data_IF_963134049040
#
_entry.id   IF_963134049040
#
_cell.length_a   1.000
_cell.length_b   1.000
_cell.length_c   1.000
_cell.angle_alpha   90.00
_cell.angle_beta   90.00
_cell.angle_gamma   90.00
#
_symmetry.space_group_name_H-M   'P 1'
#
loop_
_entity.id
_entity.type
_entity.pdbx_description
1 polymer ?
#
# COMPACT_ATOMS: atom_id res chain seq x y z
N UNK A 1 9.98 17.91 10.47
CA UNK A 1 9.24 17.40 11.60
C UNK A 1 9.35 15.50 11.11
N UNK A 2 10.26 15.02 11.88
CA UNK A 2 10.65 13.44 12.01
C UNK A 2 9.62 12.68 12.25
N UNK A 3 8.19 12.70 12.15
CA UNK A 3 7.24 11.67 12.85
C UNK A 3 7.60 9.85 12.81
N UNK A 4 8.12 9.90 11.20
CA UNK A 4 8.41 8.73 11.12
C UNK A 4 9.57 8.22 11.84
N UNK A 5 10.84 8.61 11.76
CA UNK A 5 11.34 7.91 12.71
C UNK A 5 11.57 7.79 14.60
N UNK A 6 10.90 9.04 14.67
CA UNK A 6 9.91 8.79 16.31
C UNK A 6 9.08 7.91 16.31
N UNK A 7 8.22 7.41 15.27
CA UNK A 7 7.49 6.57 15.43
C UNK A 7 8.30 4.94 15.78
N UNK A 8 9.48 4.74 14.33
CA UNK A 8 9.76 3.73 14.54
C UNK A 8 10.53 3.67 16.39
N UNK A 9 11.35 4.95 16.92
CA UNK A 9 11.66 4.52 18.15
C UNK A 9 10.55 4.48 19.09
N UNK A 10 9.17 5.00 18.87
CA UNK A 10 8.73 4.59 20.02
C UNK A 10 7.87 3.04 19.86
N UNK A 11 7.95 2.78 18.70
CA UNK A 11 7.31 1.42 18.59
C UNK A 11 8.66 0.49 19.05
N UNK A 12 9.55 0.43 18.50
CA UNK A 12 11.17 -0.29 19.60
C UNK A 12 10.82 0.04 20.96
N UNK A 13 10.68 1.21 21.71
CA UNK A 13 10.75 1.38 23.25
C UNK A 13 9.91 0.56 23.60
N UNK A 14 8.50 0.04 23.03
CA UNK A 14 7.33 -0.20 23.63
C UNK A 14 7.50 -1.83 23.39
N UNK A 15 8.08 -2.52 22.22
CA UNK A 15 8.25 -3.73 22.36
C UNK A 15 9.46 -4.54 22.80
N UNK A 16 10.37 -4.07 22.89
CA UNK A 16 12.24 -4.06 23.80
C UNK A 16 12.13 -4.01 24.54
N UNK A 17 11.91 -5.99 25.11
CA UNK A 17 12.44 -6.68 26.31
C UNK A 17 11.17 -6.45 27.28
N UNK A 18 10.03 -6.67 26.50
CA UNK A 18 8.52 -6.26 26.68
C UNK A 18 8.00 -8.14 26.46
N UNK A 19 8.11 -9.03 27.54
CA UNK A 19 7.53 -10.11 26.87
C UNK A 19 5.99 -10.47 26.93
N UNK A 20 4.96 -9.79 27.08
CA UNK A 20 3.54 -9.49 27.02
C UNK A 20 3.71 -8.60 25.82
N UNK A 21 3.89 -7.60 25.46
CA UNK A 21 4.05 -7.16 24.04
C UNK A 21 4.71 -7.98 22.70
N UNK A 22 5.54 -8.98 23.24
CA UNK A 22 6.48 -9.69 22.50
C UNK A 22 5.11 -11.22 22.32
N UNK A 23 4.75 -11.78 23.29
CA UNK A 23 3.54 -12.26 23.63
C UNK A 23 2.01 -11.87 22.32
N UNK A 24 1.75 -10.64 22.07
CA UNK A 24 1.00 -10.38 21.27
C UNK A 24 1.01 -10.22 20.00
N UNK A 25 2.29 -10.06 19.65
CA UNK A 25 3.01 -9.80 18.12
C UNK A 25 3.34 -11.45 17.74
N UNK A 26 3.87 -12.02 18.22
CA UNK A 26 3.60 -13.65 17.90
C UNK A 26 1.98 -14.02 17.38
N UNK A 27 0.92 -13.78 18.02
CA UNK A 27 0.03 -13.86 17.73
C UNK A 27 -0.76 -13.12 16.72
N UNK A 28 -0.07 -12.66 16.56
CA UNK A 28 -0.43 -11.68 14.81
C UNK A 28 -0.28 -12.46 13.96
N UNK A 29 -1.17 -12.56 12.73
CA UNK A 29 -1.64 -12.78 11.74
C UNK A 29 -1.58 -12.01 10.49
N UNK A 30 -0.77 -12.04 9.39
CA UNK A 30 -1.13 -11.32 8.29
C UNK A 30 -2.29 -11.40 7.85
N UNK A 31 -3.08 -9.93 7.79
CA UNK A 31 -4.48 -10.21 7.32
C UNK A 31 -4.54 -9.60 5.59
N UNK A 32 -3.78 -9.68 4.84
CA UNK A 32 -3.37 -9.49 3.49
C UNK A 32 -2.99 -7.91 3.75
N UNK A 33 -3.57 -7.48 2.30
CA UNK A 33 -2.90 -5.81 1.77
C UNK A 33 -4.02 -5.26 1.99
N UNK A 34 -3.53 -3.89 2.67
CA UNK A 34 -5.10 -3.01 2.93
C UNK A 34 -5.40 -2.38 1.62
N UNK A 35 -6.73 -2.26 1.25
CA UNK A 35 -7.03 -1.49 0.19
C UNK A 35 -6.63 0.25 0.21
N UNK A 36 -5.42 0.60 -0.36
CA UNK A 36 -5.10 2.17 -0.38
C UNK A 36 -5.37 2.87 -1.92
N UNK A 37 -6.41 3.61 -1.53
CA UNK A 37 -7.00 4.39 -2.88
C UNK A 37 -5.18 5.24 -3.86
N UNK A 38 -4.93 5.44 -2.66
CA UNK A 38 -3.16 6.69 -2.74
C UNK A 38 -2.44 5.53 -3.61
N UNK A 39 -2.28 4.08 -3.62
CA UNK A 39 -1.42 3.25 -4.17
C UNK A 39 -2.13 2.42 -5.55
N UNK A 40 -3.38 2.68 -5.57
CA UNK A 40 -4.19 2.74 -6.77
C UNK A 40 -4.23 3.73 -7.56
N UNK A 41 -3.99 5.29 -7.16
CA UNK A 41 -3.16 6.22 -7.70
C UNK A 41 -2.21 6.60 -8.37
N UNK A 42 -0.77 5.67 -7.65
CA UNK A 42 0.10 5.99 -8.01
C UNK A 42 0.57 4.45 -9.21
N UNK A 43 -0.80 3.67 -9.45
CA UNK A 43 -0.46 2.43 -9.80
C UNK A 43 0.30 1.27 -9.75
N UNK A 44 0.31 1.38 -7.89
CA UNK A 44 1.39 0.21 -7.45
C UNK A 44 -0.04 -1.29 -6.85
N UNK A 45 -0.11 -2.17 -7.32
CA UNK A 45 -0.79 -2.86 -6.71
C UNK A 45 0.36 -3.85 -6.03
N UNK A 46 -0.31 -4.31 -4.85
CA UNK A 46 0.17 -4.79 -3.85
C UNK A 46 -0.53 -6.28 -3.61
N UNK A 47 0.17 -7.37 -3.57
CA UNK A 47 -0.22 -8.94 -3.91
C UNK A 47 0.36 -9.51 -2.60
N UNK A 48 -0.21 -10.43 -1.71
CA UNK A 48 0.08 -11.50 -0.85
C UNK A 48 1.03 -12.57 -1.96
N UNK A 49 2.63 -12.94 -1.80
CA UNK A 49 3.15 -13.78 -2.01
C UNK A 49 2.63 -15.53 -1.09
N UNK A 50 2.86 -16.27 -2.02
CA UNK A 50 3.18 -17.87 -1.01
C UNK A 50 4.03 -17.57 0.18
N UNK A 51 3.78 -17.67 1.24
CA UNK A 51 4.82 -17.42 2.20
C UNK A 51 4.93 -16.10 2.57
N UNK A 52 3.90 -14.90 2.72
CA UNK A 52 3.64 -13.98 3.30
C UNK A 52 4.82 -12.65 2.85
N UNK A 53 5.23 -12.88 1.61
CA UNK A 53 5.97 -11.97 1.14
C UNK A 53 5.21 -11.08 0.58
N UNK A 54 5.25 -9.61 0.86
CA UNK A 54 4.86 -8.71 -0.10
C UNK A 54 5.22 -8.65 -1.62
N UNK A 55 4.31 -8.85 -2.75
CA UNK A 55 4.52 -8.65 -4.30
C UNK A 55 4.22 -7.35 -4.43
N UNK A 56 4.83 -6.33 -4.81
CA UNK A 56 4.43 -5.25 -5.64
C UNK A 56 5.16 -5.32 -7.31
N UNK A 57 3.99 -4.90 -7.78
CA UNK A 57 3.34 -5.07 -9.42
C UNK A 57 2.98 -3.12 -9.86
N UNK A 58 3.34 -2.91 -10.63
CA UNK A 58 3.15 -1.44 -11.51
C UNK A 58 2.17 -1.87 -12.48
N UNK A 59 0.87 -1.36 -12.56
CA UNK A 59 -0.22 -1.34 -13.06
C UNK A 59 0.14 -0.20 -14.10
N UNK A 60 0.58 -1.03 -15.87
CA UNK A 60 0.26 0.11 -16.92
C UNK A 60 -0.73 0.73 -16.78
N UNK A 61 -1.00 2.09 -16.81
CA UNK A 61 -2.41 2.45 -17.43
C UNK A 61 -2.30 2.81 -18.69
N UNK A 62 -3.30 1.79 -19.18
CA UNK A 62 -3.53 2.16 -21.06
C UNK A 62 -4.33 3.44 -20.94
N UNK A 63 -3.68 4.60 -22.11
CA UNK A 63 -4.54 5.33 -22.12
C UNK A 63 -5.72 5.46 -22.70
N UNK A 64 -6.48 6.16 -22.22
CA UNK A 64 -8.08 6.62 -22.75
C UNK A 64 -7.68 8.07 -24.05
N UNK A 65 -7.34 7.54 -24.66
CA UNK A 65 -7.54 8.54 -25.83
C UNK A 65 -8.74 9.62 -25.29
N UNK A 66 -9.15 11.03 -25.06
CA UNK A 66 -9.71 12.09 -25.54
C UNK A 66 -9.84 11.52 -26.77
N UNK A 67 -10.98 11.31 -26.63
CA UNK A 67 -11.71 11.11 -28.05
C UNK A 67 -12.45 12.52 -28.63
N UNK A 68 -12.05 13.23 -29.46
CA UNK A 68 -11.34 14.37 -30.42
C UNK A 68 -13.28 14.36 -30.60
N UNK A 69 -13.71 15.70 -30.13
CA UNK A 69 -14.90 15.94 -30.04
C UNK A 69 -15.13 15.85 -31.75
N UNK A 70 -16.32 15.01 -32.57
CA UNK A 70 -16.51 15.04 -33.36
C UNK A 70 -17.76 16.16 -33.57
N UNK A 71 -17.75 16.81 -33.45
CA UNK A 71 -19.32 17.96 -33.87
C UNK A 71 -19.42 17.92 -35.55
N UNK A 72 -20.16 16.71 -36.47
CA UNK A 72 -20.56 17.09 -37.26
C UNK A 72 -21.22 18.33 -38.25
N UNK A 73 -19.83 18.91 -38.57
CA UNK A 73 -20.23 20.08 -39.13
C UNK A 73 -21.37 19.65 -40.47
N UNK A 74 -22.86 20.01 -40.34
CA UNK A 74 -23.79 20.33 -41.31
C UNK A 74 -23.64 21.85 -42.06
N UNK A 75 -22.96 21.75 -43.10
CA UNK A 75 -22.82 23.00 -44.14
C UNK A 75 -22.51 22.64 -45.06
#
# INVERSE_FOLDING_TARGET
MYIKEWSVFAIRNLCEENEENQGVIEQLRMQGVANNDELDKLGIKIDVAEGGALKFSTTKKQQDADGDDFIPIIC
#
